data_IF_483474285351
#
_entry.id   IF_483474285351
#
_cell.length_a   1.000
_cell.length_b   1.000
_cell.length_c   1.000
_cell.angle_alpha   90.00
_cell.angle_beta   90.00
_cell.angle_gamma   90.00
#
_symmetry.space_group_name_H-M   'P 1'
#
loop_
_entity.id
_entity.type
_entity.pdbx_description
1 polymer ?
#
# COMPACT_ATOMS: atom_id res chain seq x y z
N UNK A 1 18.91 54.78 -37.10
CA UNK A 1 19.03 53.89 -36.20
C UNK A 1 18.88 53.81 -34.51
N UNK A 2 17.69 53.16 -34.45
CA UNK A 2 16.64 53.24 -32.74
C UNK A 2 17.10 52.19 -32.02
N UNK A 3 16.96 51.12 -33.16
CA UNK A 3 16.63 49.38 -32.83
C UNK A 3 17.52 49.02 -31.24
N UNK A 4 18.88 49.28 -31.66
CA UNK A 4 20.20 49.24 -30.73
C UNK A 4 20.12 49.79 -29.17
N UNK A 5 19.21 50.89 -28.96
CA UNK A 5 18.88 51.68 -27.85
C UNK A 5 18.54 50.57 -26.55
N UNK A 6 17.61 50.13 -27.19
CA UNK A 6 17.17 49.16 -25.97
C UNK A 6 17.89 48.08 -25.29
N UNK A 7 18.74 47.28 -26.22
CA UNK A 7 19.64 47.10 -25.26
C UNK A 7 20.91 47.50 -24.65
N UNK A 8 20.91 48.83 -24.30
CA UNK A 8 21.66 49.98 -23.57
C UNK A 8 21.22 50.06 -21.90
N UNK A 9 19.98 49.84 -21.59
CA UNK A 9 18.96 50.09 -20.68
C UNK A 9 18.68 48.67 -19.65
N UNK A 10 18.73 47.66 -21.31
CA UNK A 10 17.94 46.61 -20.70
C UNK A 10 19.62 45.23 -20.31
N UNK A 11 20.58 45.84 -20.52
CA UNK A 11 21.97 44.82 -20.11
C UNK A 11 21.22 44.12 -18.70
N UNK A 12 20.82 44.69 -17.89
CA UNK A 12 21.39 44.00 -16.59
C UNK A 12 19.54 43.26 -16.09
N UNK A 13 18.10 43.79 -16.90
CA UNK A 13 17.55 43.35 -16.83
C UNK A 13 17.60 41.59 -17.72
N UNK A 14 18.39 41.77 -18.97
CA UNK A 14 18.73 40.48 -19.73
C UNK A 14 19.61 39.16 -18.87
N UNK A 15 20.60 39.68 -17.69
CA UNK A 15 21.38 39.26 -16.96
C UNK A 15 20.49 38.58 -15.74
N UNK A 16 19.40 39.44 -15.30
CA UNK A 16 18.82 39.13 -14.29
C UNK A 16 17.51 37.54 -14.85
N UNK A 17 17.34 38.20 -16.01
CA UNK A 17 16.08 37.06 -16.84
C UNK A 17 16.81 35.77 -17.41
N UNK A 18 18.11 36.12 -17.67
CA UNK A 18 19.11 34.38 -17.80
C UNK A 18 19.11 34.02 -16.25
N UNK A 19 19.70 34.48 -15.56
CA UNK A 19 19.67 34.10 -13.44
C UNK A 19 18.51 33.42 -13.42
N UNK A 20 17.26 34.49 -13.41
CA UNK A 20 16.09 33.96 -12.58
C UNK A 20 15.63 32.31 -14.06
N UNK A 21 15.37 32.18 -14.85
CA UNK A 21 15.65 30.91 -16.00
C UNK A 21 16.64 29.78 -15.32
N UNK A 22 17.70 30.31 -15.28
CA UNK A 22 18.38 28.94 -15.13
C UNK A 22 18.27 28.60 -13.43
N UNK A 23 17.96 29.71 -12.50
CA UNK A 23 17.32 29.15 -10.87
C UNK A 23 15.90 28.41 -11.35
N UNK A 24 15.36 28.51 -12.07
CA UNK A 24 13.51 28.12 -12.10
C UNK A 24 13.96 26.18 -12.98
N UNK A 25 14.95 26.51 -14.07
CA UNK A 25 15.00 25.18 -14.89
C UNK A 25 15.49 24.11 -13.47
N UNK A 26 16.37 24.82 -12.58
CA UNK A 26 17.36 23.66 -11.48
C UNK A 26 16.09 23.72 -10.67
N UNK A 27 15.39 24.82 -10.14
CA UNK A 27 14.51 24.48 -9.23
C UNK A 27 13.14 23.38 -9.65
N UNK A 28 12.43 23.43 -10.74
CA UNK A 28 11.50 22.16 -11.47
C UNK A 28 12.35 20.92 -11.75
N UNK A 29 13.70 20.96 -12.41
CA UNK A 29 14.11 19.56 -12.83
C UNK A 29 15.51 18.96 -12.07
N UNK A 30 15.67 18.03 -12.48
CA UNK A 30 17.02 17.27 -11.52
C UNK A 30 16.30 16.37 -10.63
N UNK A 31 17.37 15.79 -9.98
CA UNK A 31 17.30 14.53 -8.77
C UNK A 31 16.11 15.28 -7.35
N UNK A 32 16.55 16.33 -7.48
CA UNK A 32 16.24 17.06 -6.14
C UNK A 32 15.06 18.39 -6.78
N UNK A 33 14.39 18.47 -8.12
CA UNK A 33 13.73 19.70 -8.64
C UNK A 33 12.51 19.05 -7.70
N UNK A 34 11.47 20.07 -8.16
CA UNK A 34 10.19 19.51 -7.68
C UNK A 34 9.32 18.51 -8.65
N UNK A 35 9.39 18.31 -10.05
CA UNK A 35 9.22 17.26 -10.42
C UNK A 35 9.63 16.07 -10.21
N UNK A 36 10.37 15.87 -9.71
CA UNK A 36 11.35 14.36 -8.88
C UNK A 36 11.13 14.14 -7.86
N UNK A 37 10.59 15.44 -7.35
CA UNK A 37 9.76 15.19 -5.53
C UNK A 37 8.32 14.46 -5.70
N UNK A 38 7.59 14.98 -6.68
CA UNK A 38 6.21 14.91 -6.85
C UNK A 38 6.06 13.11 -7.15
N UNK A 39 7.43 12.39 -8.16
CA UNK A 39 7.63 11.14 -8.41
C UNK A 39 7.56 10.74 -7.05
N UNK A 40 8.56 10.72 -6.84
CA UNK A 40 9.36 10.25 -5.16
C UNK A 40 8.19 9.84 -4.46
N UNK A 41 7.23 11.02 -3.94
CA UNK A 41 6.17 11.19 -2.86
C UNK A 41 5.01 10.04 -3.37
N UNK A 42 4.59 9.83 -4.56
CA UNK A 42 4.11 8.69 -5.26
C UNK A 42 4.66 7.42 -5.52
N UNK A 43 5.33 6.88 -5.42
CA UNK A 43 6.45 5.82 -5.37
C UNK A 43 6.50 5.65 -3.73
N UNK A 44 6.73 6.71 -3.07
CA UNK A 44 6.93 6.26 -1.57
C UNK A 44 5.17 5.72 -1.19
N UNK A 45 3.80 6.62 -1.73
CA UNK A 45 3.08 6.37 -1.37
C UNK A 45 2.71 4.58 -1.78
N UNK A 46 2.74 4.39 -3.12
CA UNK A 46 2.47 2.95 -3.75
C UNK A 46 3.39 2.05 -3.14
N UNK A 47 4.64 1.91 -2.41
CA UNK A 47 5.17 1.08 -1.55
C UNK A 47 4.83 0.93 -0.06
N UNK A 48 4.16 2.01 0.21
CA UNK A 48 3.76 2.13 1.70
C UNK A 48 2.49 1.33 1.66
N UNK A 49 1.70 1.47 0.68
CA UNK A 49 0.40 1.07 0.36
C UNK A 49 0.68 -1.00 0.11
N UNK A 50 1.57 -0.96 -0.62
CA UNK A 50 1.72 -2.50 -1.20
C UNK A 50 2.54 -3.20 0.21
N UNK A 51 3.19 -2.44 1.13
CA UNK A 51 3.83 -2.85 2.65
C UNK A 51 2.39 -3.00 3.11
N UNK A 52 2.07 -2.37 3.14
CA UNK A 52 1.00 -2.80 4.16
C UNK A 52 -0.10 -4.02 3.35
N UNK A 53 -0.55 -3.78 2.76
CA UNK A 53 -0.84 -5.55 2.05
C UNK A 53 -0.51 -6.68 2.29
N UNK A 54 1.20 -6.58 2.10
CA UNK A 54 2.30 -7.52 2.27
C UNK A 54 2.31 -7.87 3.91
N UNK A 55 2.15 -7.06 4.77
CA UNK A 55 1.98 -7.09 6.02
C UNK A 55 0.63 -8.13 6.38
N UNK A 56 -0.42 -7.55 5.79
CA UNK A 56 -1.68 -8.05 6.14
C UNK A 56 -1.46 -9.37 5.95
N UNK A 57 -1.25 -9.96 4.99
CA UNK A 57 -0.93 -11.35 4.21
C UNK A 57 -0.22 -11.49 4.70
N UNK A 58 0.84 -11.68 5.22
CA UNK A 58 1.99 -12.11 6.11
C UNK A 58 1.58 -12.52 7.43
N UNK A 59 0.74 -11.87 8.07
CA UNK A 59 0.24 -12.10 9.21
C UNK A 59 -1.28 -12.99 9.65
N UNK A 60 -2.35 -13.09 8.01
CA UNK A 60 -3.10 -14.09 7.99
C UNK A 60 -2.37 -15.76 7.48
N UNK A 61 -1.11 -15.72 6.93
CA UNK A 61 -0.10 -16.81 6.91
C UNK A 61 -0.23 -17.48 7.92
N UNK A 62 0.91 -16.09 8.85
CA UNK A 62 1.61 -16.88 10.21
C UNK A 62 0.44 -17.26 11.24
N UNK A 63 -0.57 -16.67 11.44
CA UNK A 63 -1.85 -16.95 11.92
C UNK A 63 -2.34 -18.41 11.66
N UNK A 64 -1.97 -18.80 10.23
CA UNK A 64 -2.40 -20.23 9.98
C UNK A 64 -1.64 -21.07 10.31
N UNK A 65 -0.47 -20.70 9.62
CA UNK A 65 0.65 -21.34 10.20
C UNK A 65 0.89 -21.78 11.40
N UNK A 66 0.91 -20.77 12.44
CA UNK A 66 0.50 -20.99 14.04
C UNK A 66 -0.43 -22.30 14.56
N UNK A 67 -2.03 -21.86 14.09
CA UNK A 67 -3.17 -22.67 14.04
C UNK A 67 -2.40 -24.42 13.38
N UNK A 68 -1.32 -24.51 12.60
CA UNK A 68 -1.32 -25.61 11.85
C UNK A 68 0.29 -26.35 12.91
N UNK A 69 0.82 -25.94 13.41
CA UNK A 69 2.47 -26.11 13.65
C UNK A 69 2.38 -26.09 15.20
N UNK A 70 2.02 -25.49 15.90
CA UNK A 70 2.11 -26.06 17.27
C UNK A 70 0.49 -26.53 17.92
N UNK A 71 0.77 -27.25 18.11
CA UNK A 71 -0.25 -28.52 19.19
C UNK A 71 -2.05 -28.16 18.38
N UNK A 72 -2.09 -28.61 17.45
CA UNK A 72 -3.45 -28.19 16.58
C UNK A 72 -4.55 -29.26 17.63
N UNK A 73 -5.02 -28.60 18.57
CA UNK A 73 -6.05 -29.07 19.12
C UNK A 73 -7.19 -30.29 18.22
N UNK A 74 -6.84 -31.19 17.88
CA UNK A 74 -7.92 -32.10 17.22
C UNK A 74 -9.03 -32.24 18.05
N UNK A 75 -9.08 -32.03 18.92
CA UNK A 75 -10.76 -31.87 19.18
C UNK A 75 -11.10 -30.59 18.91
N UNK A 76 -10.73 -29.22 19.37
CA UNK A 76 -10.99 -28.45 19.25
C UNK A 76 -11.39 -28.57 17.11
N UNK A 77 -10.81 -29.00 16.66
CA UNK A 77 -10.91 -29.48 15.05
C UNK A 77 -12.13 -29.94 14.64
N UNK A 78 -12.55 -30.95 15.55
CA UNK A 78 -13.39 -32.31 15.45
C UNK A 78 -14.42 -31.36 16.04
N UNK A 79 -14.98 -30.63 16.99
CA UNK A 79 -15.79 -29.60 17.32
C UNK A 79 -16.15 -28.66 16.12
N UNK A 80 -15.66 -28.17 15.56
CA UNK A 80 -15.65 -27.54 14.50
C UNK A 80 -16.34 -28.04 13.66
N UNK A 81 -15.92 -29.12 12.98
CA UNK A 81 -16.11 -29.72 11.72
C UNK A 81 -17.73 -30.58 12.25
N UNK A 82 -18.02 -30.75 13.34
CA UNK A 82 -19.45 -31.13 13.98
C UNK A 82 -20.24 -30.44 13.84
N UNK A 83 -19.65 -28.97 14.34
CA UNK A 83 -20.52 -27.56 13.99
C UNK A 83 -21.11 -27.55 12.87
N UNK A 84 -19.94 -27.36 11.88
CA UNK A 84 -20.59 -27.09 10.59
C UNK A 84 -20.90 -28.08 9.81
N UNK A 85 -20.38 -29.42 9.76
CA UNK A 85 -21.01 -30.31 8.84
C UNK A 85 -21.98 -31.41 9.38
N UNK A 86 -21.99 -31.27 10.71
CA UNK A 86 -22.79 -31.98 11.71
C UNK A 86 -22.88 -33.35 11.41
N UNK A 87 -21.70 -33.68 11.56
CA UNK A 87 -21.22 -35.60 11.22
C UNK A 87 -20.73 -35.98 12.35
N UNK A 88 -21.97 -37.27 12.65
CA UNK A 88 -21.05 -38.63 13.96
C UNK A 88 -19.96 -39.55 12.91
N UNK A 89 -19.45 -39.85 14.48
CA UNK A 89 -17.80 -41.13 13.83
C UNK A 89 -18.81 -41.96 13.46
N UNK A 90 -17.89 -43.10 13.02
CA UNK A 90 -18.31 -44.32 12.29
C UNK A 90 -19.37 -45.18 13.37
N UNK A 91 -20.43 -45.63 13.62
CA UNK A 91 -20.98 -46.26 14.53
C UNK A 91 -21.61 -45.39 15.53
N UNK A 92 -21.63 -44.13 15.72
CA UNK A 92 -22.76 -43.27 16.35
C UNK A 92 -23.96 -42.94 15.70
N UNK A 93 -25.19 -42.59 16.45
CA UNK A 93 -26.65 -42.20 16.15
C UNK A 93 -26.63 -40.84 16.29
N UNK A 94 -26.65 -39.95 15.10
CA UNK A 94 -27.06 -38.63 15.53
C UNK A 94 -28.24 -37.92 15.51
N UNK A 95 -28.32 -37.01 16.47
CA UNK A 95 -29.88 -36.32 16.88
C UNK A 95 -29.79 -35.32 17.00
N UNK A 96 -30.52 -34.49 15.35
CA UNK A 96 -30.82 -33.02 15.39
C UNK A 96 -32.02 -32.98 15.81
N UNK A 97 -31.97 -31.86 17.00
CA UNK A 97 -33.87 -31.37 17.72
C UNK A 97 -33.50 -30.44 16.57
N UNK A 98 -34.57 -30.40 16.33
CA UNK A 98 -35.21 -28.97 15.62
C UNK A 98 -36.49 -28.18 16.53
N UNK A 99 -36.49 -27.32 17.21
CA UNK A 99 -37.21 -26.47 18.31
C UNK A 99 -38.36 -25.48 17.15
N UNK A 100 -38.63 -26.25 15.97
CA UNK A 100 -39.65 -25.37 15.49
C UNK A 100 -41.20 -26.28 15.55
N UNK A 101 -41.11 -26.38 16.99
CA UNK A 101 -42.63 -26.63 17.45
C UNK A 101 -43.41 -25.81 18.99
N UNK A 102 -42.86 -24.09 18.66
CA UNK A 102 -44.05 -23.71 19.71
C UNK A 102 -44.56 -22.55 18.53
#
# INVERSE_FOLDING_TARGET
MKRFKIFNLNKILIINLILTIYFLINALTGDKGYFSMKKKDKMLHDLTVSEGVLLDNLESVSLRNDMLTEDLNLDYLDEKYREIFVLGKKNEVLYIINDKQN
#
